data_IF_349367214440
#
_entry.id   IF_349367214440
#
_cell.length_a   1.000
_cell.length_b   1.000
_cell.length_c   1.000
_cell.angle_alpha   90.00
_cell.angle_beta   90.00
_cell.angle_gamma   90.00
#
_symmetry.space_group_name_H-M   'P 1'
#
loop_
_entity.id
_entity.type
_entity.pdbx_description
1 polymer ?
#
# COMPACT_ATOMS: atom_id res chain seq x y z
N UNK A 1 -0.94 -9.89 -4.34
CA UNK A 1 -0.66 -9.38 -2.45
C UNK A 1 -0.39 -8.58 -2.86
N UNK A 2 -0.54 -6.84 -2.05
CA UNK A 2 -0.76 -5.54 -2.39
C UNK A 2 1.31 -5.53 -1.67
N UNK A 3 1.89 -4.88 -2.24
CA UNK A 3 3.26 -4.27 -1.91
C UNK A 3 3.66 -3.81 -0.94
N UNK A 4 2.49 -3.13 0.00
CA UNK A 4 2.51 -2.33 1.45
C UNK A 4 2.25 -3.58 2.06
N UNK A 5 1.83 -4.90 1.80
CA UNK A 5 1.46 -5.90 2.91
C UNK A 5 3.20 -6.79 3.06
N UNK A 6 3.58 -7.02 1.67
CA UNK A 6 4.86 -7.49 1.80
C UNK A 6 5.90 -6.79 2.40
N UNK A 7 5.95 -5.41 2.02
CA UNK A 7 6.92 -4.72 3.16
C UNK A 7 6.39 -4.34 4.24
N UNK A 8 5.26 -4.24 4.80
CA UNK A 8 4.81 -4.71 6.46
C UNK A 8 5.56 -6.06 6.87
N UNK A 9 5.24 -6.91 6.25
CA UNK A 9 5.94 -8.57 6.00
C UNK A 9 7.86 -8.39 6.51
N UNK A 10 8.07 -8.04 5.58
CA UNK A 10 9.83 -7.87 5.37
C UNK A 10 9.66 -6.49 6.75
N UNK A 11 9.39 -5.79 6.68
CA UNK A 11 10.14 -5.01 8.39
C UNK A 11 9.75 -5.64 9.59
N UNK A 12 8.60 -6.59 9.61
CA UNK A 12 8.50 -7.43 10.79
C UNK A 12 9.93 -8.38 10.91
N UNK A 13 9.97 -9.33 9.83
CA UNK A 13 11.13 -10.01 9.74
C UNK A 13 12.39 -9.27 10.49
N UNK A 14 12.50 -8.18 9.70
CA UNK A 14 13.54 -7.99 10.04
C UNK A 14 14.18 -7.09 11.29
N UNK A 15 12.89 -6.87 11.74
CA UNK A 15 12.99 -6.26 13.37
C UNK A 15 13.29 -7.73 14.47
N UNK A 16 12.64 -8.82 13.96
CA UNK A 16 12.94 -9.54 14.47
C UNK A 16 14.24 -10.26 14.65
N UNK A 17 14.59 -10.18 13.58
CA UNK A 17 16.35 -10.51 13.37
C UNK A 17 17.10 -9.41 13.81
N UNK A 18 16.79 -8.46 13.76
CA UNK A 18 17.97 -7.45 14.04
C UNK A 18 18.02 -7.60 16.01
N UNK A 19 16.62 -7.04 16.49
CA UNK A 19 16.48 -6.73 17.65
C UNK A 19 16.07 -7.90 18.46
N UNK A 20 15.19 -9.50 18.28
CA UNK A 20 14.97 -10.15 18.61
C UNK A 20 13.57 -9.95 19.58
N UNK A 21 13.34 -9.04 18.82
CA UNK A 21 11.53 -8.72 19.36
C UNK A 21 10.28 -9.17 18.15
N UNK A 22 9.95 -9.23 18.78
CA UNK A 22 8.60 -10.21 17.76
C UNK A 22 7.25 -8.48 17.56
N UNK A 23 7.28 -8.01 16.03
CA UNK A 23 6.06 -7.11 15.94
C UNK A 23 5.08 -7.67 15.03
N UNK A 24 3.78 -7.41 15.12
CA UNK A 24 3.04 -7.88 13.95
C UNK A 24 3.17 -6.67 12.66
N UNK A 25 3.11 -7.44 11.45
CA UNK A 25 2.91 -6.23 10.39
C UNK A 25 1.73 -5.59 10.45
N UNK A 26 0.37 -5.88 10.79
CA UNK A 26 -0.55 -5.06 11.12
C UNK A 26 -0.33 -3.68 11.87
N UNK A 27 0.91 -3.90 12.61
CA UNK A 27 0.96 -2.97 13.29
C UNK A 27 2.36 -1.55 12.35
N UNK A 28 2.49 -2.10 11.43
CA UNK A 28 3.51 -0.97 10.94
C UNK A 28 2.84 -0.57 9.88
N UNK A 29 3.26 0.88 9.80
CA UNK A 29 2.66 1.44 9.13
C UNK A 29 3.57 2.06 7.77
N UNK A 30 2.62 2.04 6.45
CA UNK A 30 3.21 2.11 5.48
C UNK A 30 2.68 2.81 4.71
N UNK A 31 3.33 3.95 3.98
CA UNK A 31 2.44 4.73 3.10
C UNK A 31 2.72 5.45 1.64
N UNK A 32 2.48 5.87 0.58
CA UNK A 32 3.20 6.58 -0.41
C UNK A 32 3.97 7.28 0.22
N UNK A 33 5.38 7.36 -0.31
CA UNK A 33 6.99 8.60 -0.62
C UNK A 33 5.86 9.73 -0.95
N UNK A 34 6.48 11.06 0.20
CA UNK A 34 5.71 11.92 -0.74
C UNK A 34 6.71 12.19 -1.76
N UNK A 35 5.85 12.83 -2.70
CA UNK A 35 6.64 13.21 -4.38
C UNK A 35 8.01 13.55 -4.26
N UNK A 36 8.22 15.06 -3.41
CA UNK A 36 9.06 15.75 -3.37
C UNK A 36 10.37 14.63 -2.34
N UNK A 37 10.43 13.47 -1.93
CA UNK A 37 11.16 12.82 -1.85
C UNK A 37 11.49 11.48 -2.63
N UNK A 38 13.15 10.99 -2.49
CA UNK A 38 13.36 9.74 -3.08
C UNK A 38 12.81 8.20 -2.52
N UNK A 39 12.03 7.52 -3.33
CA UNK A 39 11.80 6.53 -2.69
C UNK A 39 9.83 6.42 -3.80
N UNK A 40 9.08 4.89 -3.43
CA UNK A 40 8.06 4.54 -3.52
C UNK A 40 7.16 4.36 -2.14
N UNK A 41 7.45 3.64 -1.41
CA UNK A 41 7.03 3.70 -0.20
C UNK A 41 7.72 3.50 1.39
N UNK A 42 7.27 4.74 2.26
CA UNK A 42 7.59 5.28 3.32
C UNK A 42 7.59 4.12 4.64
N UNK A 43 8.36 3.65 5.35
CA UNK A 43 7.83 2.84 6.50
C UNK A 43 7.99 4.07 7.71
N UNK A 44 6.89 4.51 8.64
CA UNK A 44 7.29 5.33 9.74
C UNK A 44 7.41 4.43 11.30
N UNK A 45 8.84 5.18 11.75
CA UNK A 45 9.63 4.27 12.46
C UNK A 45 8.78 5.20 13.93
N UNK A 46 8.27 6.24 13.77
CA UNK A 46 7.57 6.29 15.14
C UNK A 46 7.89 5.88 15.98
N UNK A 47 6.59 4.57 15.95
CA UNK A 47 6.35 4.07 17.39
C UNK A 47 7.41 3.01 17.68
N UNK A 48 8.24 2.73 16.44
CA UNK A 48 9.10 2.34 16.88
C UNK A 48 10.34 1.95 17.56
N UNK A 49 10.65 3.69 17.95
CA UNK A 49 11.52 4.22 18.19
C UNK A 49 11.53 4.03 19.94
N UNK A 50 10.79 4.28 20.78
CA UNK A 50 10.19 4.22 21.82
C UNK A 50 10.54 2.15 22.12
N UNK A 51 10.15 1.75 21.60
CA UNK A 51 10.25 0.17 21.96
C UNK A 51 11.61 -0.28 22.12
N UNK A 52 11.89 -0.25 21.09
CA UNK A 52 13.29 -0.13 20.44
C UNK A 52 14.62 0.18 21.23
N UNK A 53 14.19 1.69 21.96
CA UNK A 53 15.01 2.12 22.28
C UNK A 53 16.64 3.19 21.33
N UNK A 54 16.18 3.11 20.22
CA UNK A 54 16.88 3.28 19.28
C UNK A 54 16.33 4.69 18.79
N UNK A 55 17.85 5.71 18.24
CA UNK A 55 17.13 7.17 17.71
C UNK A 55 16.77 6.76 16.41
N UNK A 56 15.78 7.88 15.44
CA UNK A 56 15.26 7.31 14.17
C UNK A 56 15.94 7.48 13.38
N UNK A 57 17.23 7.96 13.21
CA UNK A 57 18.25 7.89 12.38
C UNK A 57 19.20 6.29 12.48
N UNK A 58 19.26 5.73 13.39
CA UNK A 58 20.15 4.74 13.73
C UNK A 58 19.12 3.84 13.82
N UNK A 59 18.22 3.58 14.20
CA UNK A 59 16.68 2.63 13.44
C UNK A 59 16.60 2.52 12.19
N UNK A 60 16.53 3.83 11.60
CA UNK A 60 15.86 3.61 9.87
C UNK A 60 17.66 3.81 8.93
N UNK A 61 18.55 3.46 9.50
CA UNK A 61 19.87 3.06 8.75
C UNK A 61 19.48 1.70 8.90
N UNK A 62 19.90 0.88 10.01
CA UNK A 62 20.23 -0.18 10.82
C UNK A 62 19.44 -1.07 9.91
N UNK A 63 17.72 -0.54 9.47
CA UNK A 63 16.38 -1.26 9.24
C UNK A 63 16.74 -1.30 7.98
N UNK A 64 16.89 -0.25 6.92
CA UNK A 64 16.94 0.19 5.71
C UNK A 64 17.92 -1.05 5.05
N UNK A 65 19.06 -0.54 5.24
CA UNK A 65 20.47 -1.33 4.76
C UNK A 65 19.54 -2.89 4.85
N UNK A 66 19.29 -3.70 5.99
CA UNK A 66 18.98 -4.49 6.26
C UNK A 66 17.69 -5.47 5.33
N UNK A 67 16.85 -4.33 5.02
CA UNK A 67 15.76 -4.58 4.03
C UNK A 67 16.38 -4.53 2.69
N UNK A 68 17.02 -4.20 2.15
CA UNK A 68 17.51 -3.83 0.83
C UNK A 68 18.85 -5.04 1.18
N UNK A 69 19.52 -5.42 2.14
CA UNK A 69 20.33 -6.34 1.67
C UNK A 69 19.86 -8.26 1.83
N UNK A 70 18.53 -7.76 2.46
CA UNK A 70 18.30 -9.46 3.09
C UNK A 70 16.56 -9.57 1.40
N UNK A 71 16.24 -8.56 0.76
CA UNK A 71 14.74 -8.58 0.05
C UNK A 71 15.57 -7.76 -1.43
N UNK A 72 16.89 -7.99 -1.62
CA UNK A 72 17.04 -7.47 -2.97
C UNK A 72 16.31 -7.80 -4.24
N UNK A 73 14.81 -8.49 -4.55
CA UNK A 73 13.78 -8.49 -5.57
C UNK A 73 13.39 -7.82 -4.97
N UNK A 74 12.82 -6.86 -4.19
CA UNK A 74 11.88 -6.27 -3.52
C UNK A 74 12.45 -4.80 -3.37
N UNK A 75 13.33 -4.62 -2.90
CA UNK A 75 14.02 -3.07 -2.44
C UNK A 75 15.49 -3.00 -3.59
N UNK A 76 15.66 -1.67 -4.08
CA UNK A 76 17.00 -1.36 -4.75
C UNK A 76 17.66 -0.55 -4.06
N UNK A 77 17.20 0.38 -3.08
CA UNK A 77 17.77 1.29 -2.03
C UNK A 77 16.61 1.65 -0.99
N UNK A 78 17.41 2.80 0.03
CA UNK A 78 16.58 3.60 0.66
C UNK A 78 16.94 5.09 1.06
N UNK A 79 16.36 6.02 1.42
CA UNK A 79 16.57 7.39 2.22
C UNK A 79 15.73 7.54 3.54
N UNK A 80 16.57 8.22 4.21
CA UNK A 80 16.16 8.25 5.66
C UNK A 80 15.59 9.86 5.75
N UNK A 81 14.41 10.12 6.48
CA UNK A 81 14.35 11.40 6.52
C UNK A 81 13.81 11.77 7.91
N UNK A 82 14.37 12.14 9.06
CA UNK A 82 13.69 12.47 10.42
C UNK A 82 12.98 10.86 11.11
N UNK A 83 13.44 9.82 10.95
CA UNK A 83 12.62 8.79 11.05
C UNK A 83 11.28 8.59 10.06
N UNK A 84 10.79 9.36 8.41
CA UNK A 84 10.35 8.14 7.65
C UNK A 84 11.84 7.37 6.68
N UNK A 85 11.41 6.20 6.83
CA UNK A 85 12.28 5.23 6.29
C UNK A 85 11.66 5.01 4.60
N UNK A 86 12.17 5.93 3.80
CA UNK A 86 11.49 6.03 2.65
C UNK A 86 12.44 4.58 1.49
N UNK A 87 11.32 3.81 0.91
CA UNK A 87 12.45 2.84 0.08
C UNK A 87 11.56 3.26 -1.20
N UNK A 88 13.01 2.02 -1.96
CA UNK A 88 12.76 2.38 -3.42
C UNK A 88 12.62 0.79 -3.34
N UNK A 89 11.48 0.46 -4.65
CA UNK A 89 11.28 -0.75 -5.20
C UNK A 89 11.62 -1.08 -6.39
N UNK A 90 12.24 -2.53 -6.51
CA UNK A 90 12.88 -3.04 -7.55
C UNK A 90 11.95 -3.22 -8.64
N UNK A 91 11.91 -2.48 -9.86
CA UNK A 91 11.57 -2.43 -11.07
C UNK A 91 11.25 -3.96 -11.49
N UNK A 92 12.07 -4.83 -11.41
CA UNK A 92 11.84 -5.76 -11.82
C UNK A 92 10.94 -6.77 -10.70
N UNK A 93 10.00 -5.92 -9.64
CA UNK A 93 9.16 -6.54 -8.59
C UNK A 93 7.81 -6.43 -9.44
N UNK A 94 7.57 -5.32 -10.06
CA UNK A 94 6.85 -4.43 -10.58
C UNK A 94 6.48 -5.61 -12.47
N UNK A 95 7.73 -5.41 -12.99
CA UNK A 95 8.14 -6.70 -13.98
C UNK A 95 7.26 -7.73 -14.14
N UNK A 96 7.61 -8.34 -13.06
CA UNK A 96 6.93 -9.34 -12.25
C UNK A 96 5.57 -9.51 -11.80
N UNK A 97 5.24 -8.53 -11.06
CA UNK A 97 3.51 -8.89 -10.90
C UNK A 97 2.83 -8.22 -12.04
N UNK A 98 3.43 -7.72 -13.30
CA UNK A 98 2.49 -7.26 -14.48
C UNK A 98 2.39 -8.68 -15.38
N UNK A 99 3.28 -9.21 -15.24
CA UNK A 99 3.38 -10.94 -15.80
C UNK A 99 2.59 -11.18 -15.31
N UNK A 100 2.68 -11.82 -14.08
CA UNK A 100 1.60 -12.58 -13.17
C UNK A 100 -0.04 -12.01 -13.32
N UNK A 101 -0.16 -10.56 -13.53
CA UNK A 101 -1.54 -9.92 -13.53
C UNK A 101 -1.66 -10.10 -14.65
N UNK A 102 -1.51 -9.91 -16.09
CA UNK A 102 -1.80 -9.91 -16.99
C UNK A 102 -2.54 -10.99 -17.69
N UNK A 103 -2.11 -11.87 -17.57
CA UNK A 103 -2.74 -13.24 -18.41
C UNK A 103 -4.12 -13.88 -16.82
N UNK A 104 -4.33 -12.97 -16.13
CA UNK A 104 -5.80 -13.24 -15.69
C UNK A 104 -6.54 -11.59 -15.90
N UNK A 105 -7.67 -12.72 -16.65
CA UNK A 105 -8.51 -11.80 -17.07
C UNK A 105 -9.87 -11.24 -16.30
N UNK A 106 -9.91 -11.83 -14.77
CA UNK A 106 -10.58 -11.54 -13.74
C UNK A 106 -10.19 -10.97 -12.80
N UNK A 107 -8.69 -10.30 -13.38
CA UNK A 107 -7.68 -9.21 -12.63
C UNK A 107 -8.80 -8.08 -11.89
N UNK A 108 -8.74 -7.71 -10.68
CA UNK A 108 -9.43 -7.07 -10.47
C UNK A 108 -11.07 -7.23 -9.32
N UNK A 109 -11.20 -8.06 -10.21
CA UNK A 109 -12.62 -8.62 -10.01
C UNK A 109 -12.20 -9.42 -8.58
N UNK A 110 -13.49 -9.41 -7.97
CA UNK A 110 -13.81 -10.31 -6.45
C UNK A 110 -15.03 -11.61 -6.61
N UNK A 111 -14.31 -12.62 -6.04
CA UNK A 111 -15.63 -12.98 -5.87
C UNK A 111 -16.98 -13.01 -5.47
N UNK A 112 -18.22 -13.20 -5.59
CA UNK A 112 -18.89 -12.53 -5.21
C UNK A 112 -19.31 -13.28 -3.88
N UNK A 113 -19.96 -12.47 -2.91
CA UNK A 113 -20.21 -12.73 -1.92
C UNK A 113 -20.93 -13.42 -1.07
N UNK A 114 -22.22 -14.09 -2.43
CA UNK A 114 -23.50 -14.61 -2.50
C UNK A 114 -24.42 -13.51 -1.90
N UNK A 115 -23.99 -12.15 -1.61
CA UNK A 115 -25.26 -10.89 -0.85
C UNK A 115 -25.96 -10.45 -1.82
N UNK A 116 -26.81 -10.01 -1.62
CA UNK A 116 -28.01 -9.40 -2.88
C UNK A 116 -27.78 -7.62 -1.95
N UNK A 117 -27.52 -6.85 -3.51
CA UNK A 117 -27.44 -5.48 -2.84
C UNK A 117 -28.24 -4.46 -3.86
N UNK A 118 -29.16 -3.54 -3.47
CA UNK A 118 -29.71 -3.02 -4.21
C UNK A 118 -29.23 -1.71 -4.27
N UNK A 119 -28.88 -1.35 -5.86
CA UNK A 119 -28.29 -0.25 -5.82
C UNK A 119 -29.67 0.97 -6.73
N UNK A 120 -30.37 1.97 -5.65
CA UNK A 120 -31.34 3.05 -6.39
C UNK A 120 -30.90 3.99 -6.91
N UNK A 121 -31.04 4.69 -8.06
CA UNK A 121 -30.14 5.69 -8.36
C UNK A 121 -31.09 5.87 -9.97
N UNK A 122 -30.69 7.40 -10.47
CA UNK A 122 -31.44 7.95 -11.36
C UNK A 122 -32.69 8.63 -10.73
N UNK A 123 -33.92 8.12 -10.58
CA UNK A 123 -34.80 8.21 -9.76
C UNK A 123 -35.43 9.56 -10.65
N UNK A 124 -35.23 10.52 -11.55
CA UNK A 124 -36.11 11.74 -11.97
C UNK A 124 -37.32 11.90 -12.12
N UNK A 125 -38.27 13.14 -11.84
CA UNK A 125 -39.59 12.94 -11.62
C UNK A 125 -39.95 13.50 -13.45
N UNK A 126 -40.42 12.38 -13.24
CA UNK A 126 -41.09 12.21 -14.89
C UNK A 126 -41.93 13.40 -15.65
N UNK A 127 -42.31 14.83 -14.59
CA UNK A 127 -42.99 15.48 -15.16
C UNK A 127 -41.85 16.62 -15.68
N UNK A 128 -40.88 16.56 -15.58
CA UNK A 128 -39.71 17.56 -15.90
C UNK A 128 -38.38 16.71 -17.02
N UNK A 129 -38.12 17.61 -17.87
CA UNK A 129 -36.72 16.60 -18.42
C UNK A 129 -35.56 16.91 -18.06
N UNK A 130 -34.64 15.80 -18.33
CA UNK A 130 -33.67 15.49 -17.47
C UNK A 130 -32.23 16.43 -17.64
N UNK A 131 -31.87 17.31 -17.17
CA UNK A 131 -30.90 17.84 -16.94
C UNK A 131 -29.31 17.78 -16.79
N UNK A 132 -27.98 17.87 -17.06
CA UNK A 132 -27.10 17.72 -16.30
C UNK A 132 -26.49 17.57 -15.13
N UNK A 133 -27.68 18.36 -13.90
CA UNK A 133 -27.49 18.09 -12.50
C UNK A 133 -27.98 16.14 -12.12
N UNK A 134 -28.48 15.68 -13.09
CA UNK A 134 -29.33 14.38 -12.99
C UNK A 134 -27.88 13.07 -13.31
N UNK A 135 -27.12 13.48 -14.46
CA UNK A 135 -25.98 12.66 -14.59
C UNK A 135 -25.14 12.35 -13.64
N UNK A 136 -24.81 12.98 -12.75
CA UNK A 136 -23.64 12.73 -12.05
C UNK A 136 -24.56 12.06 -10.84
N UNK A 137 -25.80 11.58 -10.50
CA UNK A 137 -26.81 10.81 -10.09
C UNK A 137 -26.40 9.27 -10.68
N UNK A 138 -26.60 9.71 -12.24
CA UNK A 138 -26.73 8.43 -13.11
C UNK A 138 -25.53 7.91 -13.21
N UNK A 139 -24.57 8.34 -13.20
CA UNK A 139 -23.49 7.83 -13.58
C UNK A 139 -22.61 7.36 -12.50
N UNK A 140 -22.96 7.80 -11.24
CA UNK A 140 -22.06 7.31 -10.02
C UNK A 140 -23.29 6.24 -9.99
N UNK A 141 -24.79 5.72 -9.59
CA UNK A 141 -25.26 5.08 -9.54
C UNK A 141 -24.69 3.23 -10.13
N UNK A 142 -24.74 3.79 -11.98
CA UNK A 142 -24.39 2.61 -13.07
C UNK A 142 -22.73 2.62 -12.78
N UNK A 143 -22.37 3.00 -11.99
CA UNK A 143 -20.96 2.71 -11.58
C UNK A 143 -20.23 1.95 -10.49
N UNK A 144 -21.60 1.47 -9.98
CA UNK A 144 -21.69 0.82 -8.60
C UNK A 144 -22.47 -0.07 -8.80
N UNK A 145 -22.96 -0.21 -9.89
CA UNK A 145 -23.99 -1.55 -10.18
C UNK A 145 -23.29 -2.64 -11.05
#
# INVERSE_FOLDING_TARGET
MRVADQIKQATAAAIRQLYQTDWQAADILVNETKPEFEGDYTVVLFAMVKQLKKSPDALGQELGSYLVAENPTLFTGFTLIKGFLNLTIADGFWLHFLAEAYPNAAYGQTAPRGEKVMVEYSSPNTNKPLHLGHLRNNFLGWSIA
#
